data_IF_418380155823
#
_entry.id   IF_418380155823
#
_cell.length_a   1.000
_cell.length_b   1.000
_cell.length_c   1.000
_cell.angle_alpha   90.00
_cell.angle_beta   90.00
_cell.angle_gamma   90.00
#
_symmetry.space_group_name_H-M   'P 1'
#
loop_
_entity.id
_entity.type
_entity.pdbx_description
1 polymer ?
#
# COMPACT_ATOMS: atom_id res chain seq x y z
N UNK A 1 8.33 15.14 -30.55
CA UNK A 1 8.64 15.48 -30.03
C UNK A 1 10.12 14.31 -29.68
N UNK A 2 11.04 14.27 -29.77
CA UNK A 2 12.07 12.75 -29.17
C UNK A 2 12.76 13.81 -27.64
N UNK A 3 13.10 13.42 -27.00
CA UNK A 3 13.75 13.50 -25.42
C UNK A 3 14.92 12.88 -25.34
N UNK A 4 15.32 11.92 -26.43
CA UNK A 4 16.49 10.74 -26.14
C UNK A 4 16.44 9.68 -25.20
N UNK A 5 14.93 9.31 -24.16
CA UNK A 5 14.86 8.44 -23.10
C UNK A 5 14.60 7.23 -24.33
N UNK A 6 15.20 6.43 -24.78
CA UNK A 6 14.79 4.84 -24.96
C UNK A 6 14.05 4.50 -23.71
N UNK A 7 12.73 4.42 -23.95
CA UNK A 7 12.03 3.42 -23.06
C UNK A 7 10.21 2.75 -24.00
N UNK A 8 10.60 1.74 -23.69
CA UNK A 8 8.94 1.33 -25.03
C UNK A 8 8.05 2.04 -24.04
N UNK A 9 7.98 2.58 -22.62
CA UNK A 9 6.99 3.51 -21.76
C UNK A 9 6.75 4.81 -22.95
N UNK A 10 7.98 5.54 -22.58
CA UNK A 10 7.93 6.90 -23.40
C UNK A 10 7.28 6.52 -24.73
N UNK A 11 7.98 5.20 -25.51
CA UNK A 11 7.25 4.93 -26.92
C UNK A 11 5.97 5.37 -27.53
N UNK A 12 5.19 4.69 -26.15
CA UNK A 12 3.48 4.14 -26.11
C UNK A 12 3.19 5.87 -26.19
N UNK A 13 3.67 6.96 -25.34
CA UNK A 13 3.06 7.92 -25.23
C UNK A 13 3.26 8.57 -26.78
N UNK A 14 4.55 8.70 -27.35
CA UNK A 14 5.55 9.34 -28.61
C UNK A 14 4.23 9.43 -29.61
N UNK A 15 3.76 7.40 -29.66
CA UNK A 15 2.93 7.06 -30.70
C UNK A 15 1.36 7.32 -30.44
N UNK A 16 0.96 8.46 -29.86
CA UNK A 16 -0.30 9.05 -29.45
C UNK A 16 -1.47 8.08 -28.91
N UNK A 17 -1.46 6.79 -28.58
CA UNK A 17 -2.07 5.83 -28.45
C UNK A 17 -2.62 5.25 -27.14
N UNK A 18 -2.57 6.57 -26.20
CA UNK A 18 -2.25 6.57 -24.82
C UNK A 18 -3.93 6.79 -24.75
N UNK A 19 -4.64 6.47 -23.92
CA UNK A 19 -6.09 6.83 -23.42
C UNK A 19 -6.21 7.98 -22.78
N UNK A 20 -6.95 9.01 -22.77
CA UNK A 20 -7.51 10.22 -22.20
C UNK A 20 -6.97 9.94 -20.64
N UNK A 21 -7.40 9.35 -19.78
CA UNK A 21 -7.56 9.10 -18.19
C UNK A 21 -5.68 8.56 -18.08
N UNK A 22 -5.19 7.49 -18.89
CA UNK A 22 -3.67 7.65 -18.74
C UNK A 22 -2.80 8.56 -18.76
N UNK A 23 -2.81 9.53 -19.91
CA UNK A 23 -2.70 11.09 -19.93
C UNK A 23 -2.54 11.91 -19.11
N UNK A 24 -3.80 12.14 -18.16
CA UNK A 24 -4.00 12.72 -16.91
C UNK A 24 -3.31 11.74 -15.92
N UNK A 25 -3.13 10.94 -15.75
CA UNK A 25 -2.42 10.41 -14.85
C UNK A 25 -0.93 10.38 -14.90
N UNK A 26 -0.30 10.44 -16.35
CA UNK A 26 1.24 10.71 -16.62
C UNK A 26 1.31 12.21 -16.32
N UNK A 27 0.53 13.03 -16.95
CA UNK A 27 0.49 14.81 -16.39
C UNK A 27 0.72 14.57 -15.29
N UNK A 28 -0.40 14.23 -13.77
CA UNK A 28 0.23 14.15 -12.29
C UNK A 28 1.54 13.60 -12.18
N UNK A 29 2.20 12.76 -12.94
CA UNK A 29 3.84 12.73 -12.72
C UNK A 29 3.64 10.73 -12.14
N UNK A 30 2.42 9.97 -12.46
CA UNK A 30 2.48 8.79 -12.00
C UNK A 30 2.75 7.89 -13.12
N UNK A 31 3.40 8.01 -14.04
CA UNK A 31 3.43 7.00 -15.05
C UNK A 31 4.27 6.25 -15.17
N UNK A 32 5.99 6.81 -14.84
CA UNK A 32 6.61 5.61 -14.24
C UNK A 32 7.70 6.41 -13.10
N UNK A 33 8.00 4.70 -12.61
CA UNK A 33 8.93 5.22 -11.28
C UNK A 33 10.27 5.18 -11.36
N UNK A 34 10.92 5.56 -12.68
CA UNK A 34 12.21 6.23 -13.27
C UNK A 34 11.71 7.43 -13.77
N UNK A 35 13.13 8.09 -13.38
CA UNK A 35 13.11 9.83 -13.03
C UNK A 35 13.29 10.36 -14.47
N UNK A 36 14.26 10.15 -14.94
CA UNK A 36 14.31 10.14 -16.46
C UNK A 36 12.96 9.75 -17.30
N UNK A 37 12.65 8.45 -17.54
CA UNK A 37 10.97 8.49 -18.27
C UNK A 37 9.90 9.12 -17.71
N UNK A 38 9.85 9.02 -16.29
CA UNK A 38 9.20 10.37 -16.12
C UNK A 38 8.90 12.07 -16.00
N UNK A 39 10.05 12.93 -16.79
CA UNK A 39 10.39 13.43 -16.94
C UNK A 39 9.96 13.75 -17.82
N UNK A 40 10.90 12.44 -19.47
CA UNK A 40 10.22 12.72 -20.60
C UNK A 40 8.43 12.41 -20.90
N UNK A 41 8.20 12.05 -20.39
CA UNK A 41 6.52 11.90 -20.68
C UNK A 41 5.91 13.26 -19.64
N UNK A 42 6.26 13.72 -18.26
CA UNK A 42 5.97 14.90 -18.17
C UNK A 42 6.21 16.04 -19.34
N UNK A 43 7.53 16.21 -19.74
CA UNK A 43 7.80 17.10 -21.05
C UNK A 43 6.77 17.02 -21.98
N UNK A 44 6.63 15.99 -22.17
CA UNK A 44 5.57 15.44 -23.45
C UNK A 44 4.05 15.78 -23.59
N UNK A 45 3.93 15.35 -22.27
CA UNK A 45 2.22 15.49 -21.61
C UNK A 45 1.97 17.52 -21.70
N UNK A 46 3.02 18.09 -20.86
CA UNK A 46 3.26 19.30 -21.14
C UNK A 46 3.28 20.01 -22.88
N UNK A 47 3.08 19.40 -23.58
CA UNK A 47 2.73 19.75 -25.12
C UNK A 47 1.40 18.91 -25.74
N UNK A 48 0.52 17.91 -24.87
CA UNK A 48 -0.90 17.37 -25.25
C UNK A 48 -2.06 18.28 -25.96
N UNK A 49 -2.86 17.63 -26.61
CA UNK A 49 -3.55 18.60 -27.83
C UNK A 49 -4.81 18.48 -26.60
N UNK A 50 -5.20 17.97 -25.63
CA UNK A 50 -5.91 18.30 -24.23
C UNK A 50 -5.27 19.43 -23.05
N UNK A 51 -5.84 20.29 -23.37
CA UNK A 51 -5.42 21.26 -22.73
C UNK A 51 -5.62 21.49 -21.41
N UNK A 52 -6.07 19.97 -20.75
CA UNK A 52 -6.56 19.71 -19.20
C UNK A 52 -5.25 19.19 -18.95
N UNK A 53 -4.65 18.17 -19.66
CA UNK A 53 -3.48 17.21 -19.56
C UNK A 53 -2.35 18.13 -19.50
N UNK A 54 -2.24 19.13 -20.89
CA UNK A 54 -1.35 19.95 -20.70
C UNK A 54 -0.83 21.24 -19.22
N UNK A 55 -1.75 21.58 -18.61
CA UNK A 55 -2.01 22.76 -18.16
C UNK A 55 -1.66 21.38 -16.27
N UNK A 56 -2.22 20.74 -16.22
CA UNK A 56 -1.97 19.63 -15.16
C UNK A 56 -0.58 19.01 -15.05
N UNK A 57 0.29 18.75 -16.30
CA UNK A 57 1.76 18.74 -16.17
C UNK A 57 2.66 19.96 -16.15
N UNK A 58 2.03 21.02 -16.58
CA UNK A 58 2.75 21.78 -16.02
C UNK A 58 3.10 22.64 -15.30
N UNK A 59 1.79 22.48 -14.26
CA UNK A 59 1.88 22.83 -12.93
C UNK A 59 2.69 21.36 -12.40
N UNK A 60 2.72 20.07 -12.41
CA UNK A 60 3.08 19.31 -12.00
C UNK A 60 4.95 19.45 -12.18
N UNK A 61 5.19 19.86 -13.07
CA UNK A 61 6.39 20.59 -13.82
C UNK A 61 7.24 20.96 -12.67
N UNK A 62 6.02 22.59 -12.72
CA UNK A 62 6.70 23.18 -11.53
C UNK A 62 6.54 23.57 -10.40
N UNK A 63 6.25 22.45 -9.66
CA UNK A 63 5.78 21.95 -7.84
C UNK A 63 7.05 21.22 -7.95
N UNK A 64 8.07 20.63 -9.01
CA UNK A 64 8.89 19.98 -9.01
C UNK A 64 10.33 21.28 -8.00
N UNK A 65 10.58 20.35 -7.09
CA UNK A 65 11.98 21.30 -6.29
C UNK A 65 12.77 21.46 -7.20
N UNK A 66 13.48 22.76 -7.75
CA UNK A 66 14.63 23.44 -8.67
C UNK A 66 15.82 22.70 -8.55
N UNK A 67 15.96 22.63 -7.08
CA UNK A 67 17.30 21.95 -6.83
C UNK A 67 17.31 20.64 -6.58
N UNK A 68 16.25 20.05 -6.63
CA UNK A 68 16.68 18.53 -6.60
C UNK A 68 16.71 18.22 -8.21
N UNK A 69 15.81 19.28 -9.01
CA UNK A 69 15.74 18.87 -10.65
C UNK A 69 16.98 19.23 -11.08
N UNK A 70 17.47 20.03 -10.96
CA UNK A 70 18.94 20.41 -11.33
C UNK A 70 19.79 19.21 -11.03
N UNK A 71 19.79 19.10 -9.90
CA UNK A 71 21.01 18.12 -9.13
C UNK A 71 20.95 16.82 -10.31
N UNK A 72 19.37 16.35 -10.57
CA UNK A 72 19.32 15.35 -11.40
C UNK A 72 19.38 15.23 -12.70
N UNK A 73 19.36 16.52 -13.43
CA UNK A 73 19.69 16.84 -14.69
C UNK A 73 21.16 16.89 -15.12
N UNK A 74 22.11 17.32 -14.05
CA UNK A 74 23.81 16.96 -13.75
C UNK A 74 24.00 15.77 -13.97
N UNK A 75 23.57 14.53 -13.90
CA UNK A 75 24.22 12.98 -13.75
C UNK A 75 23.84 12.68 -15.16
N UNK A 76 25.07 11.68 -15.46
CA UNK A 76 25.34 11.55 -17.03
C UNK A 76 24.37 10.23 -17.46
N UNK A 77 23.29 9.94 -17.24
CA UNK A 77 22.84 8.85 -17.33
C UNK A 77 21.16 9.81 -18.20
N UNK A 78 21.00 11.17 -17.93
CA UNK A 78 19.99 11.88 -18.25
C UNK A 78 20.65 12.14 -19.51
N UNK A 79 19.51 11.95 -21.28
CA UNK A 79 19.82 12.27 -22.32
C UNK A 79 20.01 13.93 -22.64
N UNK A 80 20.95 14.27 -23.40
CA UNK A 80 21.45 16.36 -23.93
C UNK A 80 19.66 16.52 -24.09
N UNK A 81 18.87 15.70 -24.95
CA UNK A 81 17.84 16.77 -24.73
C UNK A 81 16.66 16.39 -24.38
N UNK A 82 16.81 15.74 -23.05
CA UNK A 82 15.77 15.99 -22.18
C UNK A 82 16.35 17.15 -21.25
N UNK A 83 17.48 17.54 -21.03
CA UNK A 83 18.72 17.96 -20.25
C UNK A 83 18.09 19.64 -20.97
N UNK A 84 18.52 19.87 -21.99
CA UNK A 84 18.35 21.15 -22.66
C UNK A 84 16.80 21.38 -23.00
N UNK A 85 15.74 20.42 -22.67
CA UNK A 85 14.33 20.40 -22.93
C UNK A 85 13.94 21.48 -21.13
N UNK A 86 14.51 21.26 -20.41
CA UNK A 86 14.32 21.37 -19.30
C UNK A 86 15.06 22.50 -18.78
N UNK A 87 15.67 23.30 -19.57
CA UNK A 87 16.93 24.45 -19.55
C UNK A 87 16.04 25.61 -20.51
N UNK A 88 15.71 25.11 -21.87
CA UNK A 88 15.56 26.15 -22.55
C UNK A 88 13.64 26.60 -22.08
N UNK A 89 13.36 25.70 -21.17
CA UNK A 89 11.85 26.24 -20.33
C UNK A 89 12.32 27.09 -19.11
N UNK A 90 12.97 27.15 -18.48
CA UNK A 90 13.44 27.96 -17.04
C UNK A 90 13.18 26.73 -16.02
N UNK A 91 12.91 26.15 -16.34
CA UNK A 91 12.64 24.81 -14.65
C UNK A 91 13.70 24.52 -13.96
N UNK A 92 15.05 24.58 -14.46
CA UNK A 92 16.38 24.82 -13.77
C UNK A 92 16.97 26.28 -13.43
N UNK A 93 16.16 27.22 -13.57
CA UNK A 93 16.52 28.84 -13.26
C UNK A 93 16.18 29.02 -11.84
N UNK A 94 16.88 29.45 -10.56
CA UNK A 94 16.66 29.53 -9.33
C UNK A 94 15.89 31.09 -9.28
N UNK A 95 14.69 31.22 -9.78
CA UNK A 95 14.21 32.33 -9.67
C UNK A 95 14.15 33.23 -8.62
N UNK A 96 15.43 33.62 -7.72
CA UNK A 96 15.18 34.30 -6.27
C UNK A 96 14.44 35.40 -6.62
N UNK A 97 12.58 35.11 -6.69
CA UNK A 97 11.92 36.40 -6.05
C UNK A 97 11.49 36.27 -4.65
N UNK A 98 11.90 37.10 -3.49
CA UNK A 98 11.52 36.98 -2.61
C UNK A 98 10.16 38.36 -2.44
N UNK A 99 9.31 37.75 -1.27
CA UNK A 99 9.47 37.50 -0.13
C UNK A 99 7.85 37.55 0.64
N UNK A 100 7.91 37.55 1.99
CA UNK A 100 8.38 36.67 3.04
C UNK A 100 7.20 36.16 3.90
N UNK A 101 8.04 35.76 5.16
CA UNK A 101 7.53 35.01 6.42
C UNK A 101 6.11 35.50 6.75
N UNK A 102 5.33 34.48 6.90
CA UNK A 102 3.97 34.94 8.19
C UNK A 102 4.13 35.23 9.45
N UNK A 103 3.53 36.27 9.58
CA UNK A 103 2.49 35.85 10.27
C UNK A 103 0.97 36.61 11.11
N UNK A 104 0.25 36.25 11.24
CA UNK A 104 -0.57 36.80 12.15
C UNK A 104 -1.45 35.64 13.07
N UNK A 105 -1.24 36.20 14.05
CA UNK A 105 -1.47 35.96 15.69
C UNK A 105 -2.70 35.73 16.17
N UNK A 106 -3.57 34.85 16.75
CA UNK A 106 -4.53 35.03 18.55
C UNK A 106 -3.90 34.33 19.23
N UNK A 107 -2.70 34.53 19.86
CA UNK A 107 -3.04 34.58 21.58
C UNK A 107 -3.54 33.50 22.05
N UNK A 108 -3.33 32.80 23.55
CA UNK A 108 -2.40 33.38 24.42
C UNK A 108 -2.19 32.48 25.54
N UNK A 109 -0.98 32.50 26.68
CA UNK A 109 -0.03 33.01 26.73
C UNK A 109 1.03 32.57 27.96
N UNK A 110 2.02 33.27 27.85
CA UNK A 110 3.16 32.65 28.98
C UNK A 110 3.10 31.25 30.10
N UNK A 111 4.65 31.25 30.40
CA UNK A 111 5.91 31.42 30.62
C UNK A 111 7.03 30.46 31.16
N UNK A 112 8.01 31.22 31.39
CA UNK A 112 9.32 30.84 32.17
C UNK A 112 10.12 29.35 31.88
N UNK A 113 11.45 29.64 31.57
CA UNK A 113 12.68 28.84 31.98
C UNK A 113 12.99 27.54 32.44
N UNK A 114 13.82 26.81 31.64
CA UNK A 114 14.59 26.66 31.45
C UNK A 114 15.53 25.69 32.77
N UNK A 115 16.84 24.98 32.15
CA UNK A 115 17.12 23.97 32.68
C UNK A 115 16.79 22.16 32.85
N UNK A 116 16.93 21.19 32.34
CA UNK A 116 18.60 20.64 32.48
C UNK A 116 18.80 19.65 31.82
N UNK A 117 19.94 18.92 31.94
CA UNK A 117 20.61 17.96 31.15
C UNK A 117 20.31 16.51 31.59
N UNK A 118 20.49 15.48 30.53
CA UNK A 118 20.70 13.83 30.90
C UNK A 118 19.29 13.22 30.88
N UNK A 119 19.30 11.88 30.56
CA UNK A 119 19.22 11.29 29.39
C UNK A 119 18.10 10.27 29.21
N UNK A 120 17.29 10.57 28.39
CA UNK A 120 16.04 9.32 28.63
C UNK A 120 15.43 8.83 27.16
N UNK A 121 15.94 7.38 26.95
CA UNK A 121 15.87 6.46 25.87
C UNK A 121 14.07 6.88 25.46
N UNK A 122 13.82 7.01 24.40
CA UNK A 122 12.39 7.32 24.39
C UNK A 122 12.13 7.17 22.40
N UNK A 123 11.04 6.58 22.30
CA UNK A 123 10.32 6.17 21.70
C UNK A 123 11.08 6.65 19.79
N UNK A 124 10.51 5.73 19.31
CA UNK A 124 10.75 6.45 17.77
C UNK A 124 8.81 6.75 17.41
N UNK A 125 8.54 7.74 18.05
CA UNK A 125 7.53 8.88 17.46
C UNK A 125 7.39 8.42 16.29
N UNK A 126 6.48 8.11 15.71
CA UNK A 126 5.88 7.88 14.45
C UNK A 126 4.83 9.16 14.27
N UNK A 127 5.65 10.16 13.00
CA UNK A 127 4.44 11.47 12.74
C UNK A 127 2.70 10.94 12.77
N UNK A 128 2.34 12.16 12.97
CA UNK A 128 0.77 11.65 12.71
C UNK A 128 0.24 11.12 10.94
N UNK A 129 -1.04 10.00 11.87
CA UNK A 129 -1.53 9.23 10.02
C UNK A 129 -2.49 10.56 9.65
N UNK A 130 -2.33 10.78 8.54
CA UNK A 130 -3.14 11.27 7.29
C UNK A 130 -4.05 10.46 6.92
N UNK A 131 -4.98 10.60 6.35
CA UNK A 131 -5.92 9.11 5.98
C UNK A 131 -5.56 9.12 4.71
N UNK A 132 -4.69 8.81 4.07
CA UNK A 132 -3.86 8.44 2.74
C UNK A 132 -5.03 7.04 1.71
N UNK A 133 -6.07 6.59 3.05
CA UNK A 133 -7.01 5.53 2.30
C UNK A 133 -7.24 5.29 1.24
N UNK A 134 -7.81 6.16 0.37
CA UNK A 134 -8.42 6.15 -0.64
C UNK A 134 -7.04 5.57 -2.18
N UNK A 135 -6.07 6.78 -1.76
CA UNK A 135 -4.91 6.63 -2.36
C UNK A 135 -4.58 5.44 -2.97
N UNK A 136 -4.20 4.65 -1.84
CA UNK A 136 -3.49 3.05 -1.53
C UNK A 136 -4.61 2.20 -2.66
N UNK A 137 -5.56 2.15 -3.13
CA UNK A 137 -6.55 1.32 -4.08
C UNK A 137 -5.87 1.33 -5.32
N UNK A 138 -5.46 2.73 -5.55
CA UNK A 138 -4.95 3.08 -6.94
C UNK A 138 -3.79 2.98 -7.51
N UNK A 139 -2.99 3.03 -6.70
CA UNK A 139 -1.57 2.65 -6.51
C UNK A 139 -1.21 1.41 -7.86
N UNK A 140 -0.48 1.46 -8.45
CA UNK A 140 -0.23 0.45 -9.53
C UNK A 140 1.02 -0.90 -8.84
N UNK A 141 0.56 -1.88 -9.02
CA UNK A 141 0.89 -3.29 -8.29
C UNK A 141 1.94 -3.38 -7.78
N UNK A 142 3.41 -2.92 -8.48
CA UNK A 142 4.78 -2.96 -7.98
C UNK A 142 5.02 -2.25 -6.66
N UNK A 143 4.02 -1.32 -6.69
CA UNK A 143 4.29 -0.47 -5.66
C UNK A 143 3.56 -0.93 -4.35
N UNK A 144 2.76 -0.94 -4.64
CA UNK A 144 1.64 -1.93 -3.48
C UNK A 144 2.59 -3.17 -2.78
N UNK A 145 3.25 -3.74 -3.45
CA UNK A 145 4.03 -5.23 -3.70
C UNK A 145 5.23 -4.42 -2.52
N UNK A 146 5.88 -3.31 -3.16
CA UNK A 146 6.94 -2.61 -2.20
C UNK A 146 6.12 -2.49 -0.75
N UNK A 147 5.01 -1.60 -0.38
CA UNK A 147 4.37 -1.03 0.37
C UNK A 147 3.45 -2.57 1.39
N UNK A 148 3.44 -3.36 0.78
CA UNK A 148 3.25 -4.65 1.39
C UNK A 148 3.88 -5.10 2.16
N UNK A 149 5.52 -5.20 2.03
CA UNK A 149 6.74 -5.62 2.52
C UNK A 149 6.88 -4.83 3.39
N UNK A 150 7.50 -3.31 3.31
CA UNK A 150 8.04 -2.09 4.00
C UNK A 150 6.80 -0.95 4.75
N UNK A 151 5.86 -1.07 4.44
CA UNK A 151 4.98 0.00 4.38
C UNK A 151 3.90 -0.69 6.35
N UNK A 152 3.38 0.68 6.90
CA UNK A 152 2.84 0.65 7.57
C UNK A 152 1.55 -0.30 8.60
N UNK A 153 1.55 -0.60 9.60
CA UNK A 153 0.46 -1.87 9.50
C UNK A 153 -0.94 -1.44 9.23
N UNK A 154 -1.66 -0.22 9.07
CA UNK A 154 -2.71 -0.11 8.12
C UNK A 154 -2.44 0.00 7.08
N UNK A 155 -1.15 0.20 6.62
CA UNK A 155 -1.44 -0.29 4.58
C UNK A 155 -1.69 -1.47 4.74
N UNK A 156 -0.96 -2.19 5.64
CA UNK A 156 -0.75 -3.56 4.84
C UNK A 156 -2.27 -4.28 5.10
N UNK A 157 -3.09 -3.96 6.19
CA UNK A 157 -4.66 -4.25 6.60
C UNK A 157 -5.46 -3.89 5.70
N UNK A 158 -4.95 -2.66 4.55
CA UNK A 158 -5.92 -2.48 3.49
C UNK A 158 -5.36 -3.69 2.55
N UNK A 159 -3.84 -3.26 2.20
CA UNK A 159 -4.27 -4.45 1.13
C UNK A 159 -3.89 -5.78 0.80
N UNK A 160 -4.22 -6.78 2.18
CA UNK A 160 -4.56 -7.85 1.72
C UNK A 160 -5.95 -7.94 1.75
N UNK A 161 -6.66 -6.70 1.13
CA UNK A 161 -7.81 -7.04 1.02
C UNK A 161 -8.20 -6.86 -0.80
N UNK A 162 -7.01 -6.57 -1.56
CA UNK A 162 -6.96 -6.28 -2.78
C UNK A 162 -6.44 -7.40 -3.45
N UNK A 163 -8.03 -7.15 -4.67
CA UNK A 163 -7.92 -8.72 -5.30
C UNK A 163 -6.53 -9.19 -6.37
N UNK A 164 -5.60 -8.43 -6.42
CA UNK A 164 -4.66 -8.82 -6.73
C UNK A 164 -3.80 -9.51 -5.60
N UNK A 165 -3.57 -11.33 -5.71
CA UNK A 165 -2.78 -12.56 -5.01
C UNK A 165 -1.72 -12.07 -4.71
N UNK A 166 -0.71 -11.30 -5.67
CA UNK A 166 1.03 -11.20 -5.67
C UNK A 166 0.93 -10.08 -4.13
N UNK A 167 -0.09 -8.67 -4.53
CA UNK A 167 -0.52 -7.91 -3.25
C UNK A 167 -0.55 -9.12 -1.89
N UNK A 168 -1.22 -9.44 -1.90
CA UNK A 168 -1.36 -10.36 -0.50
C UNK A 168 -0.78 -11.18 -0.10
N UNK A 169 -0.28 -12.14 -1.34
CA UNK A 169 0.83 -12.65 -0.98
C UNK A 169 2.50 -12.21 -0.24
N UNK A 170 2.60 -10.91 -0.77
CA UNK A 170 3.97 -9.79 -0.62
C UNK A 170 3.17 -9.45 1.20
N UNK A 171 1.95 -9.23 1.75
CA UNK A 171 1.52 -8.82 2.88
C UNK A 171 1.82 -9.85 3.75
N UNK A 172 1.80 -10.83 3.15
CA UNK A 172 1.81 -12.22 4.47
C UNK A 172 3.14 -12.67 4.62
N UNK A 173 4.53 -12.08 3.05
CA UNK A 173 5.93 -12.37 3.28
C UNK A 173 6.63 -11.28 4.16
N UNK A 174 5.80 -10.20 5.03
CA UNK A 174 6.90 -8.96 5.18
C UNK A 174 7.36 -9.58 6.75
N UNK A 175 8.35 -9.40 7.09
CA UNK A 175 9.15 -9.54 8.24
C UNK A 175 8.48 -8.47 9.42
N UNK A 176 7.74 -7.86 9.10
CA UNK A 176 7.35 -6.53 9.89
C UNK A 176 5.82 -7.30 10.78
N UNK A 177 5.41 -8.37 10.09
CA UNK A 177 3.91 -8.82 10.20
C UNK A 177 4.16 -9.61 12.27
N UNK A 178 3.02 -9.48 12.32
CA UNK A 178 2.59 -9.61 14.09
C UNK A 178 1.44 -10.61 13.92
N UNK A 179 1.73 -11.25 15.33
CA UNK A 179 0.44 -12.60 15.66
C UNK A 179 -1.00 -11.84 15.22
N UNK A 180 -0.90 -10.41 16.67
CA UNK A 180 -1.90 -9.64 16.25
C UNK A 180 -2.95 -9.46 14.71
N UNK A 181 -1.87 -9.10 13.82
CA UNK A 181 -2.53 -8.44 12.59
C UNK A 181 -2.67 -9.89 12.13
N UNK A 182 -2.11 -10.82 12.12
CA UNK A 182 -2.66 -12.39 11.63
C UNK A 182 -3.84 -13.16 11.73
N UNK A 183 -4.16 -12.82 13.35
CA UNK A 183 -5.27 -12.66 13.76
C UNK A 183 -6.54 -12.13 13.28
N UNK A 184 -6.26 -10.64 13.54
CA UNK A 184 -7.26 -9.73 12.35
C UNK A 184 -7.40 -10.05 11.01
N UNK A 185 -6.20 -10.76 10.33
CA UNK A 185 -6.56 -11.41 8.72
C UNK A 185 -7.86 -12.36 8.73
N UNK A 186 -6.96 -13.36 9.57
CA UNK A 186 -8.30 -14.84 9.69
C UNK A 186 -9.51 -14.09 10.16
N UNK A 187 -10.18 -13.44 10.88
CA UNK A 187 -11.37 -12.74 11.04
C UNK A 187 -11.69 -12.50 10.15
N UNK A 188 -11.14 -11.38 8.95
CA UNK A 188 -11.84 -10.84 7.52
C UNK A 188 -12.79 -11.70 6.28
N UNK A 189 -13.32 -11.47 6.57
CA UNK A 189 -14.16 -12.39 5.47
C UNK A 189 -13.99 -11.59 4.03
N UNK A 190 -13.15 -10.15 3.70
CA UNK A 190 -13.33 -9.87 2.61
C UNK A 190 -11.43 -10.31 2.55
N UNK A 191 -10.90 -11.16 2.63
CA UNK A 191 -9.57 -11.92 2.07
C UNK A 191 -10.09 -12.80 1.13
N UNK A 192 -9.09 -13.10 0.19
CA UNK A 192 -8.97 -13.87 -0.52
C UNK A 192 -8.99 -15.73 -0.23
N UNK A 193 -9.51 -16.43 -0.86
CA UNK A 193 -9.45 -18.27 0.32
C UNK A 193 -8.18 -18.56 0.17
N UNK A 194 -6.97 -17.52 -0.28
CA UNK A 194 -5.58 -18.54 -0.82
C UNK A 194 -4.37 -17.87 0.58
N UNK A 195 -5.09 -16.50 0.97
CA UNK A 195 -3.98 -15.50 1.89
C UNK A 195 -4.47 -16.58 3.24
N UNK A 196 -6.07 -17.21 3.27
CA UNK A 196 -6.70 -18.07 4.19
C UNK A 196 -5.95 -19.25 4.57
N UNK A 197 -5.92 -19.98 3.28
CA UNK A 197 -5.41 -21.10 2.92
C UNK A 197 -3.31 -21.08 3.44
N UNK A 198 -2.47 -20.09 3.61
CA UNK A 198 -1.61 -19.71 4.02
C UNK A 198 -1.35 -19.94 4.97
N UNK A 199 -2.51 -18.92 5.44
CA UNK A 199 -2.25 -18.80 7.12
C UNK A 199 -2.08 -20.08 7.92
N UNK A 200 -3.44 -20.72 7.52
CA UNK A 200 -3.55 -22.49 8.22
C UNK A 200 -2.44 -23.06 7.53
N UNK A 201 -1.73 -22.86 6.73
CA UNK A 201 -0.46 -23.81 5.95
C UNK A 201 0.60 -23.64 7.11
N UNK A 202 1.30 -22.35 7.75
CA UNK A 202 2.07 -22.18 8.59
C UNK A 202 1.88 -22.49 9.78
N UNK A 203 2.57 -23.27 10.12
CA UNK A 203 2.55 -23.96 11.73
C UNK A 203 2.95 -23.04 13.05
N UNK A 204 4.08 -21.90 12.66
CA UNK A 204 3.71 -20.99 13.60
C UNK A 204 2.67 -20.07 13.78
N UNK A 205 1.87 -19.56 12.98
CA UNK A 205 1.29 -19.14 13.49
C UNK A 205 -0.45 -19.63 13.84
N UNK A 206 -0.43 -20.90 13.25
CA UNK A 206 -1.35 -21.58 13.91
C UNK A 206 -0.87 -22.24 14.94
N UNK A 207 0.01 -22.10 15.71
CA UNK A 207 0.24 -22.63 17.19
C UNK A 207 -0.66 -21.87 18.16
N UNK A 208 -1.29 -20.33 17.89
CA UNK A 208 -1.95 -19.47 18.48
C UNK A 208 -2.89 -19.87 18.32
N UNK A 209 -3.91 -20.46 19.32
CA UNK A 209 -5.72 -20.42 19.19
C UNK A 209 -6.35 -19.77 18.77
N UNK A 210 -6.17 -18.31 19.15
CA UNK A 210 -7.32 -17.54 18.48
C UNK A 210 -7.09 -17.28 17.07
N UNK A 211 -5.75 -17.48 16.23
CA UNK A 211 -5.71 -17.62 14.77
C UNK A 211 -6.50 -18.70 14.65
N UNK A 212 -6.13 -19.82 14.93
CA UNK A 212 -6.82 -21.34 14.60
C UNK A 212 -8.73 -20.80 14.73
N UNK A 213 -9.13 -20.30 15.98
CA UNK A 213 -10.75 -20.43 16.13
C UNK A 213 -10.82 -19.35 15.17
N UNK A 214 -10.12 -17.99 14.51
CA UNK A 214 -10.43 -16.94 14.09
C UNK A 214 -10.44 -17.76 12.20
N UNK A 215 -9.69 -18.91 11.90
CA UNK A 215 -9.85 -19.46 10.39
C UNK A 215 -10.96 -20.01 10.40
N UNK A 216 -11.49 -20.72 11.28
CA UNK A 216 -12.51 -22.19 11.52
C UNK A 216 -13.81 -21.20 11.49
N UNK A 217 -14.14 -20.12 12.07
CA UNK A 217 -15.07 -19.16 12.23
C UNK A 217 -15.39 -18.69 10.59
N UNK A 218 -14.57 -18.44 9.50
CA UNK A 218 -14.17 -17.61 8.75
C UNK A 218 -14.76 -18.30 7.74
N UNK A 219 -16.19 -17.62 6.92
CA UNK A 219 -16.92 -18.24 5.84
C UNK A 219 -16.01 -18.65 4.45
N UNK A 220 -15.07 -17.75 4.35
CA UNK A 220 -13.94 -18.12 3.61
C UNK A 220 -12.74 -18.87 3.50
N UNK A 221 -12.69 -19.67 4.44
CA UNK A 221 -11.70 -20.59 5.05
C UNK A 221 -11.80 -21.31 4.13
N UNK A 222 -10.88 -22.61 3.14
CA UNK A 222 -11.06 -23.25 2.34
C UNK A 222 -11.18 -24.85 3.77
N UNK A 223 -12.61 -25.74 3.18
CA UNK A 223 -12.59 -26.18 4.31
C UNK A 223 -11.94 -27.34 4.43
N UNK A 224 -10.39 -27.72 3.76
CA UNK A 224 -9.37 -28.60 4.02
C UNK A 224 -9.11 -27.54 5.38
N UNK A 225 -8.37 -26.46 5.81
CA UNK A 225 -7.88 -26.32 6.38
C UNK A 225 -8.52 -25.95 7.59
N UNK A 226 -9.74 -25.76 7.59
CA UNK A 226 -11.04 -25.75 8.98
C UNK A 226 -11.07 -27.29 9.53
N UNK A 227 -11.13 -27.91 8.60
CA UNK A 227 -11.42 -29.08 9.29
C UNK A 227 -9.74 -29.82 9.76
N UNK A 228 -9.18 -29.23 9.46
CA UNK A 228 -7.29 -29.88 10.44
C UNK A 228 -7.16 -29.00 11.33
N UNK A 229 -8.17 -28.24 11.54
CA UNK A 229 -8.29 -27.04 12.75
C UNK A 229 -9.02 -27.66 13.92
N UNK A 230 -10.17 -28.10 13.13
CA UNK A 230 -10.86 -28.70 14.17
C UNK A 230 -11.04 -29.55 15.86
N UNK A 231 -10.00 -30.18 15.40
CA UNK A 231 -9.60 -31.31 17.01
C UNK A 231 -9.05 -30.12 17.54
N UNK A 232 -8.58 -28.71 17.49
CA UNK A 232 -7.82 -28.07 18.05
C UNK A 232 -8.94 -27.08 18.80
N UNK A 233 -10.08 -26.90 18.57
CA UNK A 233 -11.13 -26.01 19.36
C UNK A 233 -11.55 -26.59 20.64
N UNK A 234 -11.85 -25.47 21.84
CA UNK A 234 -12.96 -25.79 22.75
C UNK A 234 -14.02 -26.56 22.33
N UNK A 235 -14.69 -27.48 23.04
CA UNK A 235 -16.18 -28.35 23.18
C UNK A 235 -17.06 -26.91 22.57
N UNK A 236 -16.83 -25.75 23.68
CA UNK A 236 -17.43 -24.49 23.80
C UNK A 236 -17.92 -23.98 21.98
N UNK A 237 -17.32 -24.03 21.57
CA UNK A 237 -16.79 -23.33 20.13
C UNK A 237 -17.84 -24.27 18.80
N UNK A 238 -16.76 -25.78 19.31
CA UNK A 238 -17.30 -26.77 18.33
C UNK A 238 -18.90 -26.79 18.26
N UNK A 239 -19.79 -26.28 19.24
CA UNK A 239 -20.91 -26.08 20.13
C UNK A 239 -21.72 -24.85 19.19
N UNK A 240 -20.94 -23.91 18.93
CA UNK A 240 -21.58 -23.07 18.18
C UNK A 240 -21.25 -23.18 16.68
N UNK A 241 -19.63 -23.61 16.46
CA UNK A 241 -19.63 -23.59 15.11
C UNK A 241 -20.90 -25.30 14.59
N UNK A 242 -21.48 -25.80 15.02
CA UNK A 242 -22.49 -26.58 14.82
C UNK A 242 -23.92 -26.07 14.15
N UNK A 243 -23.84 -24.83 15.31
CA UNK A 243 -25.35 -23.84 14.75
C UNK A 243 -25.53 -22.78 13.75
N UNK A 244 -23.86 -22.39 13.59
CA UNK A 244 -23.70 -21.21 13.05
C UNK A 244 -23.73 -21.98 11.41
N UNK A 245 -24.83 -20.87 10.87
CA UNK A 245 -25.51 -20.69 9.38
C UNK A 245 -24.38 -19.81 8.38
N UNK A 246 -23.43 -19.34 8.84
CA UNK A 246 -22.43 -18.56 7.85
C UNK A 246 -21.24 -19.35 7.24
N UNK A 247 -21.13 -20.28 8.47
CA UNK A 247 -19.91 -21.60 7.99
C UNK A 247 -19.95 -22.27 6.86
N UNK A 248 -19.26 -22.89 5.97
CA UNK A 248 -19.45 -23.81 4.74
C UNK A 248 -20.24 -25.34 5.69
N UNK A 249 -20.84 -25.92 5.06
CA UNK A 249 -21.97 -26.98 5.48
C UNK A 249 -21.16 -27.87 6.14
N UNK A 250 -19.95 -28.52 4.72
CA UNK A 250 -18.59 -29.68 5.24
C UNK A 250 -18.11 -29.13 6.62
N UNK A 251 -17.99 -28.38 7.24
CA UNK A 251 -17.50 -27.79 8.44
C UNK A 251 -17.94 -27.73 9.55
N UNK A 252 -19.20 -27.89 8.99
CA UNK A 252 -20.96 -27.75 10.26
C UNK A 252 -20.99 -28.96 10.61
N UNK A 253 -21.35 -29.67 9.46
CA UNK A 253 -21.41 -31.66 9.19
C UNK A 253 -20.34 -32.04 10.13
N UNK A 254 -19.06 -32.04 9.97
CA UNK A 254 -17.64 -32.30 10.53
C UNK A 254 -17.86 -32.25 12.35
N UNK A 255 -18.30 -30.92 12.52
CA UNK A 255 -18.49 -30.39 14.08
C UNK A 255 -19.60 -31.25 14.51
N UNK A 256 -20.54 -31.41 14.09
CA UNK A 256 -21.72 -32.12 14.61
C UNK A 256 -21.36 -33.93 14.77
N UNK A 257 -20.28 -34.38 13.91
CA UNK A 257 -19.85 -35.48 13.85
C UNK A 257 -19.04 -35.31 15.27
N UNK A 258 -17.88 -34.44 15.53
CA UNK A 258 -17.16 -34.68 16.43
C UNK A 258 -18.14 -34.73 17.63
N UNK A 259 -18.83 -33.67 17.92
CA UNK A 259 -20.03 -33.76 19.15
C UNK A 259 -20.24 -34.85 19.52
N UNK A 260 -21.28 -35.45 18.43
CA UNK A 260 -21.39 -36.81 18.68
C UNK A 260 -20.58 -38.03 19.20
N UNK A 261 -19.46 -38.06 18.84
CA UNK A 261 -18.55 -39.05 19.32
C UNK A 261 -17.96 -38.58 20.58
N UNK A 262 -17.48 -37.30 20.96
CA UNK A 262 -17.37 -36.82 22.01
C UNK A 262 -18.44 -37.29 23.45
N UNK A 263 -19.75 -37.07 22.97
CA UNK A 263 -21.22 -37.66 23.61
C UNK A 263 -20.96 -39.11 23.82
N UNK A 264 -20.68 -39.55 22.97
CA UNK A 264 -20.69 -41.62 22.93
C UNK A 264 -19.43 -41.81 23.84
N UNK A 265 -18.42 -40.81 24.07
CA UNK A 265 -17.00 -41.51 24.59
C UNK A 265 -17.25 -41.45 25.99
N UNK A 266 -18.08 -40.30 26.34
CA UNK A 266 -18.93 -39.70 27.70
C UNK A 266 -19.79 -40.75 28.01
N UNK A 267 -20.66 -41.39 27.45
CA UNK A 267 -21.54 -42.37 28.06
C UNK A 267 -20.96 -43.82 28.24
#
# INVERSE_FOLDING_TARGET
>A
MHLGVDSPVVDVFLRGGVPREARLLAARGLASTRGDERLAILALMAGDQDTVVAELATSTLADLPAEALAKYLTRADVPAELRDWFVLRGFTETSSAGAPLTPTTAQHVTHDRGGDAAPVVAAATDPPAEPEHPLLSSLPVPEKVRLAMLGRREQRAILIRDPNRMVASAVLSSPKLTDTEIEHFARMQNVSEEVLRVIGTHRTWTKNYAVAAALVKNSRTPPSVSMALLPRLQEREIKSLAVDRNIPESVRLAARKYLQVQEARRS
#
